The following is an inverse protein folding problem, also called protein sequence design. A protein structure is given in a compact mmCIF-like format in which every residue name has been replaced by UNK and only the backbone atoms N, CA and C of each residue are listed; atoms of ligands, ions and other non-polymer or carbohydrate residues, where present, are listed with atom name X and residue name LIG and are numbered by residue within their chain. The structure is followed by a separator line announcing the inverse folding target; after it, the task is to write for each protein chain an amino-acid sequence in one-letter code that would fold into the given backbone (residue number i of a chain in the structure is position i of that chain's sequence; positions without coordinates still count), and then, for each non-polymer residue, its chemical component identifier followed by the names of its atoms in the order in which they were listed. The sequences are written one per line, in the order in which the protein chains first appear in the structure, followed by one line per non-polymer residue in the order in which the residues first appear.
data_IF_298811702114
#
_entry.id   IF_298811702114
#
_cell.length_a   1.000
_cell.length_b   1.000
_cell.length_c   1.000
_cell.angle_alpha   90.00
_cell.angle_beta   90.00
_cell.angle_gamma   90.00
#
_symmetry.space_group_name_H-M   'P 1'
#
loop_
_entity.id
_entity.type
_entity.pdbx_description
1 polymer ?
#
# COMPACT_ATOMS: atom_id res chain seq x y z
N UNK A 1 -12.62 12.31 -23.20
CA UNK A 1 -11.35 12.12 -22.45
C UNK A 1 -10.32 12.62 -23.93
N UNK A 2 -9.79 14.47 -23.71
CA UNK A 2 -8.76 14.45 -24.11
C UNK A 2 -7.32 14.13 -23.88
N UNK A 3 -6.82 13.56 -24.94
CA UNK A 3 -5.25 13.11 -24.81
C UNK A 3 -4.67 13.74 -23.91
N UNK A 4 -4.40 14.62 -23.58
CA UNK A 4 -3.23 15.99 -22.65
C UNK A 4 -4.53 15.07 -20.97
N UNK A 5 -5.75 15.27 -21.06
CA UNK A 5 -6.06 14.83 -19.48
C UNK A 5 -6.01 13.47 -19.50
N UNK A 6 -6.20 13.03 -19.89
CA UNK A 6 -5.55 11.33 -19.76
C UNK A 6 -4.30 10.95 -19.09
N UNK A 7 -2.74 12.29 -20.38
CA UNK A 7 -1.61 11.88 -19.55
C UNK A 7 -1.42 12.66 -17.83
N UNK A 8 -2.20 13.88 -17.73
CA UNK A 8 -2.23 14.71 -16.80
C UNK A 8 -2.96 14.04 -15.85
N UNK A 9 -4.23 13.20 -15.83
CA UNK A 9 -4.61 12.36 -14.85
C UNK A 9 -3.86 11.16 -14.50
N UNK A 10 -3.14 10.97 -15.32
CA UNK A 10 -1.93 9.46 -15.17
C UNK A 10 -0.62 10.24 -14.19
N UNK A 11 -0.50 11.25 -14.28
CA UNK A 11 0.67 12.04 -13.16
C UNK A 11 2.11 12.10 -14.16
N UNK A 12 1.38 12.40 -15.81
CA UNK A 12 2.31 12.64 -16.50
C UNK A 12 2.88 14.53 -16.30
N UNK A 13 2.73 14.96 -15.24
CA UNK A 13 2.61 16.47 -15.07
C UNK A 13 1.79 17.58 -15.59
N UNK A 14 2.08 18.92 -15.45
CA UNK A 14 0.86 19.41 -15.84
C UNK A 14 0.20 19.27 -16.79
N UNK A 15 -0.64 20.29 -17.44
CA UNK A 15 -1.59 19.88 -18.96
C UNK A 15 -0.86 20.25 -20.08
N UNK A 16 0.01 21.62 -19.79
CA UNK A 16 1.07 22.10 -20.45
C UNK A 16 1.67 21.01 -20.98
N UNK A 17 2.67 20.34 -19.38
CA UNK A 17 3.86 19.32 -20.30
C UNK A 17 2.60 18.05 -21.21
N UNK A 18 1.80 17.51 -20.84
CA UNK A 18 1.39 16.71 -21.52
C UNK A 18 0.80 17.14 -22.89
N UNK A 19 0.45 18.40 -23.29
CA UNK A 19 0.70 18.98 -24.61
C UNK A 19 1.84 18.88 -25.33
N UNK A 20 3.43 19.31 -24.40
CA UNK A 20 4.14 19.45 -25.00
C UNK A 20 4.65 17.66 -25.37
N UNK A 21 4.56 17.01 -24.49
CA UNK A 21 4.63 15.36 -25.03
C UNK A 21 3.85 15.16 -25.84
N UNK A 22 3.02 15.02 -26.07
CA UNK A 22 2.10 14.97 -27.26
C UNK A 22 2.77 15.74 -28.95
N UNK A 23 3.11 16.73 -28.71
CA UNK A 23 3.00 17.51 -30.11
C UNK A 23 4.81 17.35 -30.39
N UNK A 24 5.40 16.87 -29.06
CA UNK A 24 6.86 16.27 -29.80
C UNK A 24 6.81 14.65 -30.52
N UNK A 25 5.96 14.08 -30.41
CA UNK A 25 5.60 12.97 -31.23
C UNK A 25 5.80 11.83 -29.82
N UNK A 26 5.92 12.67 -28.89
CA UNK A 26 6.41 11.44 -27.44
C UNK A 26 5.25 10.61 -26.55
N UNK A 27 4.10 10.50 -27.75
CA UNK A 27 3.10 10.05 -27.15
C UNK A 27 2.51 9.14 -28.42
N UNK A 28 2.17 7.78 -27.56
CA UNK A 28 1.63 6.65 -28.64
C UNK A 28 0.31 5.74 -27.73
N UNK A 29 -0.85 5.03 -28.75
CA UNK A 29 -1.93 4.60 -28.24
C UNK A 29 -1.87 3.33 -28.67
N UNK A 30 -1.90 2.51 -28.00
CA UNK A 30 -2.73 1.19 -27.74
C UNK A 30 -1.42 -0.07 -28.50
N UNK A 31 -1.51 -1.16 -28.34
CA UNK A 31 -0.58 -1.79 -28.25
C UNK A 31 0.33 -1.75 -30.02
N UNK A 32 -0.38 -1.40 -30.65
CA UNK A 32 0.40 -0.69 -32.25
C UNK A 32 0.74 0.24 -32.10
N UNK A 33 1.13 1.09 -31.12
CA UNK A 33 1.69 2.01 -30.97
C UNK A 33 1.51 3.03 -31.95
N UNK A 34 0.29 3.42 -32.17
CA UNK A 34 -0.26 4.46 -33.01
C UNK A 34 0.47 5.70 -32.60
N UNK A 35 1.16 6.71 -33.25
CA UNK A 35 1.52 7.93 -33.13
C UNK A 35 0.53 8.88 -32.80
N UNK A 36 0.65 9.92 -31.70
CA UNK A 36 -0.35 10.88 -31.55
C UNK A 36 0.35 12.42 -31.38
N UNK A 37 -0.14 13.46 -32.59
CA UNK A 37 0.20 14.68 -32.34
C UNK A 37 -0.74 15.40 -32.04
N UNK A 38 -2.07 15.61 -31.94
CA UNK A 38 -2.90 16.12 -31.26
C UNK A 38 -3.68 16.06 -29.76
N UNK A 39 -3.24 16.60 -28.82
CA UNK A 39 -3.02 16.78 -27.46
C UNK A 39 -4.41 16.97 -26.99
N UNK A 40 -5.20 17.77 -28.00
CA UNK A 40 -6.97 17.95 -27.31
C UNK A 40 -7.66 16.62 -27.94
N UNK A 41 -7.59 15.36 -29.09
CA UNK A 41 -8.01 14.77 -29.72
C UNK A 41 -9.17 13.95 -28.30
N UNK A 42 -9.90 13.19 -28.84
CA UNK A 42 -10.63 13.04 -28.30
C UNK A 42 -10.66 11.48 -28.09
N UNK A 43 -10.75 11.18 -26.94
CA UNK A 43 -10.61 9.73 -27.08
C UNK A 43 -11.13 8.85 -25.78
N UNK A 44 -11.97 7.44 -26.72
CA UNK A 44 -12.74 6.79 -25.63
C UNK A 44 -11.84 6.04 -24.43
N UNK A 45 -12.06 6.71 -23.30
CA UNK A 45 -11.05 6.09 -22.33
C UNK A 45 -11.38 5.73 -21.62
N UNK A 46 -10.89 3.80 -21.39
CA UNK A 46 -11.60 3.10 -20.65
C UNK A 46 -10.12 2.12 -19.40
N UNK A 47 -10.52 1.52 -18.45
CA UNK A 47 -9.38 1.24 -17.59
C UNK A 47 -8.50 0.02 -18.77
N UNK A 48 -7.77 -0.11 -19.13
CA UNK A 48 -6.98 -0.97 -19.48
C UNK A 48 -6.70 -0.32 -20.63
N UNK A 49 -7.09 0.73 -21.20
CA UNK A 49 -6.16 1.19 -22.38
C UNK A 49 -4.26 1.78 -22.38
N UNK A 50 -3.84 0.84 -23.07
CA UNK A 50 -2.46 0.69 -23.32
C UNK A 50 -2.24 2.00 -24.18
N UNK A 51 -1.30 2.90 -23.15
CA UNK A 51 -0.50 3.98 -23.86
C UNK A 51 0.96 4.43 -23.59
N UNK A 52 1.64 4.74 -25.04
CA UNK A 52 3.34 4.88 -24.09
C UNK A 52 4.03 6.38 -23.91
N UNK A 53 4.27 6.57 -23.49
CA UNK A 53 5.07 7.57 -23.27
C UNK A 53 6.90 7.61 -23.28
N UNK A 54 7.35 8.25 -23.74
CA UNK A 54 9.15 8.70 -24.36
C UNK A 54 9.69 6.81 -24.06
N UNK A 55 8.78 5.87 -25.25
CA UNK A 55 8.42 4.74 -25.47
C UNK A 55 8.65 3.50 -24.23
N UNK A 56 8.53 4.33 -22.96
CA UNK A 56 7.93 3.54 -21.86
C UNK A 56 6.13 3.01 -21.80
N UNK A 57 5.97 1.64 -21.92
CA UNK A 57 4.26 1.63 -21.84
C UNK A 57 4.14 1.63 -21.03
N UNK A 58 2.83 2.27 -20.65
CA UNK A 58 1.40 2.45 -19.95
C UNK A 58 -0.12 1.48 -20.12
N UNK A 59 -0.38 1.50 -18.66
CA UNK A 59 -2.21 1.34 -18.81
C UNK A 59 -2.31 1.97 -17.98
N UNK A 60 -4.50 2.72 -18.41
CA UNK A 60 -4.81 3.52 -18.05
C UNK A 60 -5.02 3.05 -17.29
N UNK A 61 -5.59 3.34 -15.80
CA UNK A 61 -6.30 2.95 -14.91
C UNK A 61 -6.78 4.31 -14.44
N UNK A 62 -8.30 4.12 -13.80
CA UNK A 62 -9.36 5.56 -13.12
C UNK A 62 -8.91 5.52 -11.89
N UNK A 63 -8.59 5.13 -11.08
CA UNK A 63 -8.03 4.73 -9.88
C UNK A 63 -6.68 3.84 -9.46
N UNK A 64 -6.08 3.99 -9.02
CA UNK A 64 -4.48 3.32 -8.67
C UNK A 64 -4.73 2.41 -7.51
N UNK A 65 -4.55 1.30 -7.94
CA UNK A 65 -4.62 0.35 -5.99
C UNK A 65 -3.49 -0.58 -6.76
N UNK A 66 -2.54 -0.55 -5.63
CA UNK A 66 -1.23 -1.00 -5.85
C UNK A 66 -1.22 -1.77 -4.27
N UNK A 67 -0.47 -2.75 -4.72
CA UNK A 67 0.11 -3.83 -3.81
C UNK A 67 1.64 -3.31 -3.89
N UNK A 68 2.60 -2.94 -2.59
CA UNK A 68 3.65 -2.72 -2.50
C UNK A 68 4.60 -3.84 -1.25
N UNK A 69 5.68 -4.42 -1.49
CA UNK A 69 6.06 -5.02 -0.52
C UNK A 69 7.12 -3.94 0.57
N UNK A 70 6.82 -3.77 0.95
CA UNK A 70 7.16 -2.54 1.92
C UNK A 70 8.58 -3.12 2.00
N UNK A 71 10.14 -2.34 2.23
CA UNK A 71 10.84 -2.93 2.65
C UNK A 71 11.49 -2.46 3.99
N UNK A 72 12.54 -2.79 5.01
CA UNK A 72 12.74 -2.08 6.18
C UNK A 72 13.67 -0.59 5.32
N UNK A 73 13.84 -0.10 6.57
CA UNK A 73 14.15 1.40 6.41
C UNK A 73 13.79 2.63 5.35
N UNK A 74 12.75 2.03 5.49
CA UNK A 74 11.57 3.68 4.59
C UNK A 74 10.49 3.72 5.28
N UNK A 75 10.25 4.94 5.37
CA UNK A 75 8.90 5.94 5.47
C UNK A 75 7.95 5.48 4.71
N UNK A 76 6.15 5.51 5.49
CA UNK A 76 5.27 5.61 4.88
C UNK A 76 5.10 7.36 4.85
N UNK A 77 5.56 8.12 4.50
CA UNK A 77 5.78 9.67 4.48
C UNK A 77 6.31 10.12 2.87
N UNK A 78 4.93 10.93 2.84
CA UNK A 78 5.45 12.08 1.58
C UNK A 78 6.91 13.20 1.88
N UNK A 79 6.45 13.43 3.20
CA UNK A 79 7.28 14.09 3.76
C UNK A 79 8.58 13.29 5.14
N UNK A 80 9.61 12.45 4.65
CA UNK A 80 10.35 11.47 5.24
C UNK A 80 11.03 12.55 6.16
N UNK A 81 11.23 12.04 7.69
CA UNK A 81 12.41 12.47 7.96
C UNK A 81 14.07 12.22 8.54
N UNK A 82 14.06 10.69 8.22
CA UNK A 82 15.19 10.34 8.29
C UNK A 82 15.92 8.72 7.56
N UNK A 83 14.66 8.67 7.10
CA UNK A 83 14.64 7.11 6.23
C UNK A 83 14.08 7.80 4.87
N UNK A 84 14.44 7.05 3.56
CA UNK A 84 13.74 7.16 2.40
C UNK A 84 12.33 6.81 2.36
N UNK A 85 11.54 7.84 1.69
CA UNK A 85 10.01 7.35 1.58
C UNK A 85 9.70 6.08 0.63
N UNK A 86 8.76 5.83 1.22
CA UNK A 86 8.47 4.20 0.12
C UNK A 86 8.27 4.69 -1.21
N UNK A 87 7.35 6.12 -1.32
CA UNK A 87 7.20 6.66 -2.96
C UNK A 87 8.39 6.71 -3.49
N UNK A 88 9.67 6.88 -3.11
CA UNK A 88 11.17 6.55 -4.19
C UNK A 88 11.08 5.30 -4.85
N UNK A 89 10.03 4.07 -4.59
CA UNK A 89 10.02 3.10 -4.92
C UNK A 89 9.02 2.80 -6.63
N UNK A 90 8.29 3.48 -6.23
CA UNK A 90 7.17 3.92 -7.48
C UNK A 90 7.90 5.11 -8.25
N UNK A 91 7.67 4.72 -9.23
CA UNK A 91 7.78 5.69 -10.79
C UNK A 91 7.13 7.23 -10.66
N UNK A 92 7.59 8.00 -11.07
CA UNK A 92 7.45 9.40 -10.99
C UNK A 92 5.48 9.89 -11.57
N UNK A 93 5.28 8.87 -12.86
CA UNK A 93 3.56 9.25 -12.57
C UNK A 93 2.66 8.83 -11.47
N UNK A 94 2.96 7.62 -10.61
CA UNK A 94 2.40 6.82 -9.46
C UNK A 94 2.56 8.37 -8.51
N UNK A 95 2.94 9.35 -8.67
CA UNK A 95 3.78 9.54 -7.30
C UNK A 95 2.90 11.34 -7.76
N UNK A 96 2.13 11.40 -9.03
CA UNK A 96 2.01 13.10 -9.24
C UNK A 96 0.34 12.69 -9.99
N UNK A 97 -0.27 11.16 -10.09
CA UNK A 97 -1.52 11.22 -10.12
C UNK A 97 -2.33 12.06 -9.78
N UNK A 98 -3.38 12.51 -10.61
CA UNK A 98 -4.34 13.35 -10.16
C UNK A 98 -4.29 15.15 -10.30
N UNK A 99 -3.03 15.38 -9.87
CA UNK A 99 -2.78 17.36 -9.78
C UNK A 99 -3.02 17.13 -8.44
N UNK A 100 -2.51 18.73 -8.21
CA UNK A 100 -2.76 19.36 -6.79
C UNK A 100 -2.40 18.76 -5.40
N UNK A 101 -2.85 19.49 -4.31
CA UNK A 101 -1.65 19.76 -3.44
C UNK A 101 -1.93 17.92 -2.37
N UNK A 102 -2.76 17.08 -2.95
CA UNK A 102 -2.39 15.47 -2.27
C UNK A 102 -2.65 14.86 -3.85
N UNK A 103 -1.60 15.13 -4.76
CA UNK A 103 -1.19 14.52 -5.90
C UNK A 103 -0.77 12.74 -5.50
N UNK A 104 -0.94 11.97 -6.38
CA UNK A 104 -0.49 10.71 -6.05
C UNK A 104 -1.00 9.57 -5.01
N UNK A 105 -0.68 8.19 -5.45
CA UNK A 105 -0.98 7.50 -4.35
C UNK A 105 -0.46 7.59 -3.04
N UNK A 106 -1.62 7.26 -2.44
CA UNK A 106 -1.36 7.24 -1.11
C UNK A 106 -0.93 5.73 -0.25
N UNK A 107 -0.07 5.96 1.09
CA UNK A 107 -0.43 4.52 1.86
C UNK A 107 -1.76 4.40 2.39
N UNK A 108 -2.32 3.42 2.44
CA UNK A 108 -3.57 2.64 2.93
C UNK A 108 -3.34 1.93 4.43
N UNK A 109 -2.81 2.80 5.37
CA UNK A 109 -2.44 3.44 6.68
C UNK A 109 -0.90 3.32 6.50
N UNK A 110 -0.34 2.51 7.70
CA UNK A 110 1.27 2.73 7.88
C UNK A 110 1.20 1.67 8.31
N UNK A 111 2.60 1.20 7.98
CA UNK A 111 4.05 0.28 8.44
C UNK A 111 5.44 0.89 9.22
N UNK A 112 5.46 0.62 10.24
CA UNK A 112 6.60 1.57 10.56
C UNK A 112 7.99 1.04 9.97
N UNK A 113 9.57 2.12 9.43
CA UNK A 113 10.30 2.20 9.03
C UNK A 113 10.82 1.23 9.23
N UNK A 114 11.01 0.29 10.11
CA UNK A 114 11.66 -0.77 10.69
C UNK A 114 11.01 -2.58 10.23
N UNK A 115 9.77 -2.16 10.31
CA UNK A 115 8.53 -2.92 9.50
C UNK A 115 8.19 -3.51 8.30
N UNK A 116 8.08 -4.44 7.86
CA UNK A 116 8.58 -5.09 6.22
C UNK A 116 6.88 -5.53 5.91
N UNK A 117 6.48 -5.79 4.09
CA UNK A 117 5.77 -6.38 4.14
C UNK A 117 4.74 -5.80 3.31
N UNK A 118 3.46 -6.46 4.03
CA UNK A 118 2.41 -6.00 2.78
C UNK A 118 1.68 -4.74 3.14
N UNK A 119 2.49 -3.43 2.12
CA UNK A 119 1.53 -2.38 1.94
C UNK A 119 0.79 -2.06 1.16
N UNK A 120 -0.89 -1.35 0.87
CA UNK A 120 -1.36 -1.07 -0.04
C UNK A 120 -1.28 0.40 -0.69
N UNK A 121 -1.42 0.88 -1.19
CA UNK A 121 -1.61 1.99 -2.18
C UNK A 121 -2.30 2.59 -3.03
N UNK A 122 -3.15 3.84 -2.65
CA UNK A 122 -4.38 4.42 -3.72
C UNK A 122 -4.29 6.06 -3.76
N UNK A 123 -5.01 6.30 -4.57
CA UNK A 123 -5.76 7.25 -5.25
C UNK A 123 -7.33 7.46 -4.79
N UNK A 124 -7.83 6.31 -4.62
CA UNK A 124 -8.78 6.49 -4.04
C UNK A 124 -9.60 6.79 -2.96
N UNK A 125 -9.85 7.96 -2.49
CA UNK A 125 -10.39 8.28 -1.20
C UNK A 125 -10.94 7.28 0.29
N UNK A 126 -11.75 6.63 -0.89
CA UNK A 126 -12.73 5.82 -0.28
C UNK A 126 -12.33 4.34 -0.04
N UNK A 127 -11.44 3.91 -1.07
CA UNK A 127 -10.66 2.59 -0.85
C UNK A 127 -9.89 3.04 0.59
N UNK A 128 -9.08 3.84 0.95
CA UNK A 128 -7.99 4.23 2.02
C UNK A 128 -9.23 4.06 2.95
N UNK A 129 -10.11 4.91 2.75
CA UNK A 129 -11.00 4.80 4.30
C UNK A 129 -11.79 3.50 4.52
N UNK A 130 -12.46 2.95 3.85
CA UNK A 130 -12.84 1.24 3.62
C UNK A 130 -11.72 0.68 4.66
N UNK A 131 -10.14 0.56 4.39
CA UNK A 131 -9.14 -0.18 5.18
C UNK A 131 -8.69 0.22 6.04
N UNK A 132 -8.48 1.50 6.60
CA UNK A 132 -7.95 2.23 7.50
C UNK A 132 -8.72 2.71 8.62
N UNK A 133 -10.29 2.78 8.58
CA UNK A 133 -10.72 2.95 9.76
C UNK A 133 -11.03 1.80 10.53
N UNK A 134 -11.19 1.79 11.73
CA UNK A 134 -11.16 0.52 12.63
C UNK A 134 -12.27 0.28 13.27
N UNK A 135 -13.46 0.90 12.36
CA UNK A 135 -15.04 0.23 12.03
C UNK A 135 -14.97 -0.90 11.29
N UNK A 136 -14.09 -1.02 10.33
CA UNK A 136 -14.33 -2.15 9.72
C UNK A 136 -13.69 -3.31 9.89
N UNK A 137 -13.31 -3.30 11.11
CA UNK A 137 -12.20 -4.16 11.73
C UNK A 137 -11.63 -5.21 10.55
N UNK A 138 -11.09 -4.68 9.45
CA UNK A 138 -9.85 -5.66 8.35
C UNK A 138 -8.98 -6.36 9.11
N UNK A 139 -8.49 -7.23 8.80
CA UNK A 139 -7.71 -8.28 9.61
C UNK A 139 -6.27 -7.75 8.94
N UNK A 140 -5.41 -7.78 9.83
CA UNK A 140 -3.70 -7.71 9.40
C UNK A 140 -3.24 -8.84 10.43
N UNK A 141 -2.17 -9.75 9.47
CA UNK A 141 -1.81 -10.69 9.84
C UNK A 141 -0.25 -10.30 9.79
N UNK A 142 0.63 -10.19 11.23
CA UNK A 142 1.66 -10.22 11.36
C UNK A 142 2.40 -11.23 11.77
N UNK A 143 3.56 -11.26 11.05
CA UNK A 143 4.92 -12.20 11.52
C UNK A 143 5.74 -11.63 12.26
N UNK A 144 6.23 -12.03 13.14
CA UNK A 144 7.23 -11.29 14.40
C UNK A 144 8.14 -12.43 14.94
N UNK A 145 9.15 -12.26 14.77
CA UNK A 145 10.21 -12.66 15.65
C UNK A 145 10.22 -12.24 17.11
N UNK A 146 10.45 -12.60 17.76
CA UNK A 146 10.49 -12.18 19.18
C UNK A 146 12.07 -12.75 20.16
N UNK A 147 12.27 -12.05 20.78
CA UNK A 147 14.06 -12.50 21.71
C UNK A 147 13.59 -13.33 22.39
N UNK A 148 12.90 -14.27 23.45
CA UNK A 148 12.53 -15.09 24.34
C UNK A 148 11.69 -16.04 23.40
N UNK A 149 11.57 -17.04 24.31
CA UNK A 149 10.63 -18.19 23.66
C UNK A 149 9.14 -18.14 24.08
N UNK A 150 8.21 -17.86 23.39
CA UNK A 150 6.46 -17.94 23.56
C UNK A 150 6.54 -19.43 24.47
N UNK A 151 5.51 -18.60 25.24
CA UNK A 151 4.79 -19.33 25.93
C UNK A 151 3.08 -19.35 25.66
N UNK A 152 2.31 -20.47 26.31
CA UNK A 152 0.89 -20.22 26.31
C UNK A 152 0.19 -19.28 26.61
N UNK A 153 0.70 -19.04 27.94
CA UNK A 153 0.07 -17.76 28.97
C UNK A 153 0.46 -16.45 28.35
N UNK A 154 1.54 -16.39 27.59
CA UNK A 154 1.63 -15.09 26.42
C UNK A 154 1.04 -15.21 25.44
N UNK A 155 0.30 -15.86 24.95
CA UNK A 155 -0.26 -16.12 23.54
C UNK A 155 -2.01 -15.77 23.94
N UNK A 156 -2.10 -16.51 25.23
CA UNK A 156 -3.28 -16.38 25.50
C UNK A 156 -3.88 -14.89 26.47
N UNK A 157 -2.59 -14.42 26.28
CA UNK A 157 -2.92 -13.00 27.11
C UNK A 157 -3.02 -11.61 26.09
N UNK A 158 -2.25 -12.29 24.87
CA UNK A 158 -2.89 -11.30 23.97
C UNK A 158 -3.85 -11.38 23.18
N UNK A 159 -4.85 -12.30 23.06
CA UNK A 159 -5.68 -12.93 23.24
C UNK A 159 -6.90 -12.37 23.98
N UNK A 160 -6.71 -12.58 25.48
CA UNK A 160 -7.63 -12.26 26.22
C UNK A 160 -7.64 -10.29 26.16
N UNK A 161 -6.40 -9.64 26.13
CA UNK A 161 -6.48 -8.23 25.72
C UNK A 161 -5.32 -7.93 26.87
N UNK A 162 -4.51 -6.86 26.67
CA UNK A 162 -3.68 -6.02 27.48
C UNK A 162 -3.53 -4.79 27.19
N UNK A 163 -3.06 -4.09 28.27
CA UNK A 163 -3.70 -2.48 28.16
C UNK A 163 -2.17 -2.21 27.85
N UNK A 164 -2.42 -0.99 27.18
CA UNK A 164 -1.06 -0.03 26.31
C UNK A 164 -0.73 0.97 27.42
N UNK A 165 0.24 1.21 27.70
CA UNK A 165 0.91 2.94 28.34
C UNK A 165 -0.07 3.81 28.08
N UNK A 166 -0.16 4.58 26.83
CA UNK A 166 -1.02 5.89 26.49
C UNK A 166 -2.63 5.08 26.34
N UNK A 167 -3.75 4.11 26.40
CA UNK A 167 -4.89 3.71 26.42
C UNK A 167 -5.46 2.69 27.71
N UNK A 168 -6.14 3.25 28.60
CA UNK A 168 -6.49 2.09 29.59
C UNK A 168 -7.28 1.05 29.22
N UNK A 169 -7.77 1.38 28.14
CA UNK A 169 -8.83 -0.05 26.87
C UNK A 169 -7.50 -0.88 26.56
N UNK A 170 -7.81 -2.15 27.21
CA UNK A 170 -7.22 -3.31 26.71
C UNK A 170 -7.35 -3.50 25.24
N UNK A 171 -6.31 -3.78 24.53
CA UNK A 171 -6.33 -3.97 23.47
C UNK A 171 -6.14 -5.60 22.80
N UNK A 172 -6.80 -6.00 22.21
CA UNK A 172 -7.01 -7.61 21.96
C UNK A 172 -6.82 -8.07 20.48
N UNK A 173 -5.84 -9.37 20.45
CA UNK A 173 -5.54 -9.81 18.92
C UNK A 173 -6.85 -10.63 18.83
N UNK A 174 -7.16 -10.93 17.56
CA UNK A 174 -8.23 -11.69 16.86
C UNK A 174 -7.80 -13.17 17.35
N UNK A 175 -6.45 -13.09 16.87
CA UNK A 175 -6.02 -14.47 17.06
C UNK A 175 -3.83 -14.77 17.39
N UNK A 176 -3.56 -15.52 18.68
CA UNK A 176 -2.40 -15.36 18.47
C UNK A 176 -1.58 -16.59 18.58
N UNK A 177 -0.89 -16.87 17.77
CA UNK A 177 -0.05 -17.94 17.45
C UNK A 177 1.22 -18.52 17.42
N UNK A 178 1.89 -19.24 18.19
CA UNK A 178 3.66 -19.57 18.03
C UNK A 178 3.78 -20.45 16.87
N UNK A 179 4.27 -20.49 15.60
CA UNK A 179 4.67 -20.80 14.43
C UNK A 179 6.25 -21.59 14.88
N UNK A 180 6.59 -21.15 15.57
CA UNK A 180 7.90 -21.65 16.73
C UNK A 180 8.54 -20.72 17.54
N UNK A 181 9.46 -21.59 18.58
CA UNK A 181 9.74 -21.18 19.74
C UNK A 181 9.90 -19.37 19.85
N UNK A 182 10.09 -18.78 18.52
CA UNK A 182 10.52 -17.26 18.75
C UNK A 182 9.83 -16.82 17.44
N UNK A 183 9.01 -17.44 17.30
CA UNK A 183 8.17 -16.84 15.94
C UNK A 183 6.87 -16.95 16.20
N UNK A 184 6.08 -16.04 16.53
CA UNK A 184 4.46 -15.02 16.78
C UNK A 184 3.67 -14.86 15.41
N UNK A 185 2.76 -15.18 14.83
CA UNK A 185 2.25 -14.73 14.45
C UNK A 185 0.81 -14.36 14.97
N UNK A 186 0.39 -12.80 14.97
CA UNK A 186 -0.37 -12.26 15.33
C UNK A 186 -1.25 -11.64 14.35
N UNK A 187 -2.80 -12.03 14.48
CA UNK A 187 -3.67 -11.07 13.71
C UNK A 187 -4.30 -10.15 14.40
N UNK A 188 -4.54 -8.56 13.91
CA UNK A 188 -4.89 -7.71 14.62
C UNK A 188 -6.21 -6.91 13.57
N UNK A 189 -7.15 -6.15 14.14
CA UNK A 189 -8.38 -5.91 13.25
C UNK A 189 -8.13 -4.13 13.77
N UNK A 190 -7.15 -3.57 14.60
CA UNK A 190 -6.83 -2.03 14.83
C UNK A 190 -5.73 -1.92 14.30
N UNK A 191 -5.34 -0.34 13.98
CA UNK A 191 -4.29 -0.43 13.95
C UNK A 191 -3.35 0.96 15.14
N UNK A 192 -3.24 0.91 16.34
CA UNK A 192 -2.22 1.57 17.06
C UNK A 192 -1.48 1.97 16.75
N UNK A 193 -0.49 3.21 17.27
CA UNK A 193 0.84 3.63 16.84
C UNK A 193 1.26 1.93 17.94
N UNK A 194 2.80 1.69 17.00
CA UNK A 194 3.44 0.64 17.10
C UNK A 194 2.41 -0.96 17.76
N UNK A 195 1.60 -0.96 17.54
CA UNK A 195 0.59 -1.87 18.04
C UNK A 195 0.90 -3.46 18.90
N UNK A 196 1.63 -4.14 17.96
CA UNK A 196 2.24 -5.39 18.22
C UNK A 196 3.43 -5.17 18.88
N UNK A 197 4.31 -4.30 18.78
CA UNK A 197 5.43 -4.21 19.28
C UNK A 197 5.12 -4.23 20.79
N UNK A 198 4.20 -3.07 21.10
CA UNK A 198 3.55 -2.90 22.26
C UNK A 198 2.94 -3.80 22.87
N UNK A 199 2.47 -4.49 22.65
CA UNK A 199 1.54 -5.25 22.87
C UNK A 199 2.65 -7.17 23.43
N UNK A 200 3.21 -7.20 22.39
CA UNK A 200 4.42 -8.34 22.78
C UNK A 200 4.94 -7.84 23.95
N UNK A 201 5.42 -6.49 23.77
CA UNK A 201 6.03 -5.58 25.71
C UNK A 201 5.43 -6.26 26.55
N UNK A 202 4.02 -6.10 26.47
CA UNK A 202 3.17 -6.23 27.73
C UNK A 202 2.81 -7.73 28.12
N UNK A 203 3.04 -8.83 27.39
CA UNK A 203 3.38 -9.76 27.73
C UNK A 203 5.19 -10.15 28.71
N UNK A 204 5.78 -9.40 28.68
CA UNK A 204 7.07 -9.92 28.68
C UNK A 204 7.77 -9.99 27.96
N UNK A 205 7.90 -9.84 26.09
CA UNK A 205 8.81 -10.29 25.28
C UNK A 205 8.97 -9.01 24.13
N UNK A 206 9.83 -9.22 23.73
CA UNK A 206 10.41 -8.35 22.19
C UNK A 206 10.29 -8.59 21.06
N UNK A 207 9.70 -7.65 20.30
CA UNK A 207 9.96 -7.93 19.12
C UNK A 207 11.48 -7.53 18.12
N UNK A 208 12.12 -8.75 17.55
CA UNK A 208 13.75 -8.57 16.62
C UNK A 208 13.13 -7.67 15.24
N UNK A 209 11.98 -8.33 14.67
CA UNK A 209 11.59 -8.43 13.30
C UNK A 209 9.96 -8.19 13.42
N UNK A 210 9.65 -7.54 12.68
CA UNK A 210 8.12 -7.64 11.91
C UNK A 210 7.86 -7.82 10.75
N UNK A 211 7.21 -8.42 10.17
CA UNK A 211 6.77 -8.39 9.26
C UNK A 211 5.15 -8.53 8.97
N UNK A 212 4.26 -7.71 7.88
CA UNK A 212 2.76 -8.07 7.62
C UNK A 212 2.92 -9.02 6.34
N UNK A 213 2.57 -9.97 6.85
CA UNK A 213 1.51 -10.84 5.81
C UNK A 213 0.76 -11.18 4.77
N UNK A 214 -0.29 -10.60 5.70
CA UNK A 214 -1.33 -10.38 4.73
C UNK A 214 -2.46 -8.99 5.54
N UNK A 215 -3.20 -8.92 4.57
CA UNK A 215 -4.27 -7.44 4.82
C UNK A 215 -5.72 -7.91 4.20
N UNK A 216 -6.28 -7.87 5.30
CA UNK A 216 -7.90 -9.02 4.99
C UNK A 216 -7.84 -10.15 3.61
N UNK A 217 -8.44 -10.71 2.51
CA UNK A 217 -7.95 -11.11 2.03
C UNK A 217 -7.16 -11.64 1.28
N UNK A 218 -6.23 -10.41 0.92
CA UNK A 218 -4.64 -10.48 0.55
C UNK A 218 -3.36 -11.09 1.30
N UNK A 219 -2.77 -12.26 0.75
CA UNK A 219 -1.57 -12.54 1.63
C UNK A 219 -0.61 -12.13 0.06
N UNK A 220 0.30 -11.52 0.59
CA UNK A 220 1.76 -10.68 -0.08
C UNK A 220 2.11 -12.22 -0.39
N UNK A 221 2.79 -11.93 -1.69
CA UNK A 221 3.06 -12.94 -2.83
C UNK A 221 4.61 -13.51 -2.06
N UNK A 222 5.18 -14.31 -2.04
CA UNK A 222 6.91 -14.76 -2.11
C UNK A 222 7.61 -14.40 -3.54
N UNK A 223 6.98 -14.49 -4.29
CA UNK A 223 7.48 -14.10 -5.77
C UNK A 223 8.00 -12.51 -5.32
N UNK A 224 6.87 -11.83 -4.81
CA UNK A 224 7.24 -10.12 -5.04
C UNK A 224 8.37 -9.91 -4.25
N UNK A 225 9.63 -9.37 -4.52
CA UNK A 225 10.69 -9.03 -3.67
C UNK A 225 10.39 -7.80 -3.21
N UNK A 226 11.46 -7.29 -1.65
CA UNK A 226 11.18 -6.22 -1.41
C UNK A 226 11.37 -4.99 -2.06
N UNK A 227 10.83 -4.26 -2.38
CA UNK A 227 11.12 -3.14 -2.40
C UNK A 227 10.37 -3.00 -3.90
N UNK A 228 9.78 -3.86 -4.34
CA UNK A 228 8.89 -4.08 -5.74
C UNK A 228 7.40 -3.93 -5.23
N UNK A 229 6.67 -3.55 -6.48
CA UNK A 229 4.88 -3.35 -6.05
C UNK A 229 4.50 -4.42 -7.63
N UNK A 230 3.02 -3.81 -7.37
CA UNK A 230 2.23 -4.34 -8.69
C UNK A 230 1.14 -4.01 -8.29
N UNK A 231 0.63 -3.77 -9.99
CA UNK A 231 -1.13 -3.59 -9.78
C UNK A 231 -2.01 -4.29 -9.12
N UNK A 232 -3.18 -4.33 -7.97
CA UNK A 232 -4.08 -5.11 -7.78
C UNK A 232 -4.99 -5.59 -8.72
N UNK A 233 -5.66 -6.76 -9.13
CA UNK A 233 -6.39 -7.14 -9.76
C UNK A 233 -7.92 -6.68 -9.52
N UNK A 234 -8.90 -6.20 -10.39
CA UNK A 234 -10.26 -6.18 -10.05
C UNK A 234 -10.94 -7.07 -8.89
N UNK A 235 -10.40 -8.45 -8.98
CA UNK A 235 -11.09 -9.35 -7.98
C UNK A 235 -10.60 -9.25 -6.41
N UNK A 236 -9.21 -8.49 -6.39
CA UNK A 236 -8.39 -8.59 -5.01
C UNK A 236 -8.98 -7.12 -5.08
N UNK A 237 -9.55 -6.08 -5.36
CA UNK A 237 -9.86 -4.75 -4.94
C UNK A 237 -11.29 -5.09 -4.53
N UNK A 238 -12.19 -5.82 -5.47
CA UNK A 238 -13.57 -6.12 -4.70
C UNK A 238 -13.28 -6.99 -3.67
N UNK A 239 -12.87 -7.60 -2.98
CA UNK A 239 -12.79 -8.95 -2.18
C UNK A 239 -12.12 -7.53 -0.50
N UNK A 240 -11.30 -6.79 -1.03
CA UNK A 240 -10.78 -6.23 0.05
C UNK A 240 -12.48 -5.22 0.11
N UNK A 241 -12.82 -4.38 -0.99
CA UNK A 241 -14.29 -4.00 -0.59
C UNK A 241 -15.39 -4.40 0.07
N UNK A 242 -15.52 -6.14 0.31
CA UNK A 242 -16.09 -6.54 0.33
C UNK A 242 -16.07 -7.11 2.02
N UNK A 243 -14.73 -6.86 2.48
CA UNK A 243 -14.51 -7.18 4.02
C UNK A 243 -15.30 -6.53 4.93
N UNK A 244 -15.77 -7.46 5.59
CA UNK A 244 -16.37 -6.68 7.00
C UNK A 244 -15.93 -7.15 8.49
#
# INVERSE_FOLDING_TARGET
MQLQDLLFSQGFGTRRVCCGLVQQGLVQLGEDRQPCDDPFAPLPVQDGLVFWVQGVRWTYHRQAYLLLHKPAGTECSQKPSAHPSIYTLLPAPLRARGGGAAAGVQAVGRLDQDTTGLLLLSDDGRFIHRLTSPRHHVPKVYEAQVKHPLDERQLQRLQDGVVLDDDPRPVKAQAAQAVSQRHLRLTLTEGKYHQVKRMVAAVGNRVETLHRSALGPLVLDDSLPPGAWRWLTAQEVQALMATR
#
